data_IF_735423795662
#
_entry.id   IF_735423795662
#
_cell.length_a   1.000
_cell.length_b   1.000
_cell.length_c   1.000
_cell.angle_alpha   90.00
_cell.angle_beta   90.00
_cell.angle_gamma   90.00
#
_symmetry.space_group_name_H-M   'P 1'
#
loop_
_entity.id
_entity.type
_entity.pdbx_description
1 polymer ?
#
# COMPACT_ATOMS: atom_id res chain seq x y z
N UNK A 1 -9.25 4.04 -20.28
CA UNK A 1 -7.95 3.89 -20.00
C UNK A 1 -7.97 2.56 -19.23
N UNK A 2 -7.05 2.20 -19.09
CA UNK A 2 -6.89 1.30 -18.79
C UNK A 2 -6.35 1.16 -17.51
N UNK A 3 -6.33 0.91 -16.36
CA UNK A 3 -5.80 1.10 -15.34
C UNK A 3 -4.99 -0.49 -14.87
N UNK A 4 -3.77 -0.36 -14.79
CA UNK A 4 -3.19 -1.16 -14.68
C UNK A 4 -4.03 -2.09 -12.88
N UNK A 5 -4.63 -2.89 -12.94
CA UNK A 5 -4.75 -3.41 -11.48
C UNK A 5 -3.87 -2.85 -10.69
N UNK A 6 -3.98 -3.09 -9.25
CA UNK A 6 -2.69 -2.88 -8.45
C UNK A 6 -2.49 -4.36 -8.66
N UNK A 7 -2.77 -5.44 -7.77
CA UNK A 7 -2.48 -6.48 -7.86
C UNK A 7 -1.86 -7.26 -8.87
N UNK A 8 -1.95 -6.86 -10.28
CA UNK A 8 -0.87 -7.13 -11.41
C UNK A 8 0.47 -6.83 -11.38
N UNK A 9 0.17 -5.26 -11.41
CA UNK A 9 1.55 -4.62 -10.60
C UNK A 9 2.44 -5.32 -9.78
N UNK A 10 1.81 -5.34 -8.77
CA UNK A 10 2.40 -5.89 -7.35
C UNK A 10 2.91 -6.92 -7.44
N UNK A 11 1.96 -7.90 -7.93
CA UNK A 11 2.25 -9.47 -8.43
C UNK A 11 3.64 -9.61 -9.42
N UNK A 12 3.55 -8.54 -10.19
CA UNK A 12 4.76 -9.13 -11.34
C UNK A 12 5.90 -8.38 -10.69
N UNK A 13 5.68 -7.36 -9.74
CA UNK A 13 7.14 -7.04 -9.17
C UNK A 13 7.74 -7.65 -7.85
N UNK A 14 6.83 -7.85 -7.38
CA UNK A 14 6.84 -8.83 -6.28
C UNK A 14 7.41 -10.46 -6.87
N UNK A 15 6.96 -10.95 -7.58
CA UNK A 15 7.80 -12.22 -8.34
C UNK A 15 9.02 -12.19 -8.56
N UNK A 16 9.70 -11.12 -9.25
CA UNK A 16 10.95 -10.71 -9.76
C UNK A 16 11.60 -9.95 -8.27
N UNK A 17 11.17 -9.11 -7.18
CA UNK A 17 12.02 -8.96 -6.31
C UNK A 17 11.90 -9.46 -4.95
N UNK A 18 10.75 -10.23 -5.05
CA UNK A 18 10.67 -10.96 -3.35
C UNK A 18 10.26 -9.22 -2.56
N UNK A 19 9.94 -9.03 -2.71
CA UNK A 19 10.16 -7.03 -1.85
C UNK A 19 10.56 -6.04 -2.68
N UNK A 20 9.39 -5.25 -2.47
CA UNK A 20 9.57 -3.72 -3.35
C UNK A 20 9.67 -2.75 -2.12
N UNK A 21 10.49 -1.53 -2.54
CA UNK A 21 10.42 -0.66 -1.96
C UNK A 21 9.37 0.27 -2.41
N UNK A 22 8.90 0.64 -1.12
CA UNK A 22 7.56 2.20 -1.32
C UNK A 22 7.81 3.11 -0.31
N UNK A 23 6.88 3.82 -0.72
CA UNK A 23 6.72 4.93 0.39
C UNK A 23 5.35 4.96 0.57
N UNK A 24 5.09 5.54 2.20
CA UNK A 24 3.83 5.96 2.46
C UNK A 24 3.76 7.70 2.08
N UNK A 25 2.64 7.84 1.73
CA UNK A 25 2.73 9.24 2.29
C UNK A 25 0.91 9.73 2.49
N UNK A 26 1.17 10.56 3.79
CA UNK A 26 -0.06 10.80 4.64
C UNK A 26 -0.33 11.73 3.11
N UNK A 27 -2.21 11.61 3.63
CA UNK A 27 -3.20 12.34 2.13
C UNK A 27 -2.85 13.85 2.89
N UNK A 28 -2.81 14.56 1.74
CA UNK A 28 -2.92 15.84 2.26
C UNK A 28 -1.91 16.16 2.55
N UNK A 29 -0.64 16.25 2.46
CA UNK A 29 0.57 15.80 2.94
C UNK A 29 1.74 15.90 2.19
N UNK A 30 2.94 16.05 1.79
CA UNK A 30 4.10 15.70 1.38
C UNK A 30 4.85 14.66 2.29
N UNK A 31 4.88 14.82 3.50
CA UNK A 31 5.58 13.94 4.31
C UNK A 31 5.58 12.27 3.63
N UNK A 32 6.17 11.86 3.74
CA UNK A 32 6.53 10.48 3.24
C UNK A 32 7.44 9.52 4.11
N UNK A 33 7.12 8.29 4.37
CA UNK A 33 7.79 7.05 4.78
C UNK A 33 8.05 5.97 3.94
N UNK A 34 9.27 5.70 3.95
CA UNK A 34 9.34 4.29 3.41
C UNK A 34 9.04 3.26 4.27
N UNK A 35 8.42 2.15 2.87
CA UNK A 35 8.08 1.26 3.68
C UNK A 35 8.47 0.35 2.46
N UNK A 36 8.18 -1.20 2.61
CA UNK A 36 8.49 -2.04 1.67
C UNK A 36 7.18 -3.55 1.84
N UNK A 37 6.62 -3.49 0.51
CA UNK A 37 5.62 -4.16 0.31
C UNK A 37 6.17 -5.57 0.14
N UNK A 38 5.16 -6.67 1.48
CA UNK A 38 5.94 -7.84 1.45
C UNK A 38 5.39 -8.53 1.12
N UNK A 39 3.64 -8.30 0.85
CA UNK A 39 3.04 -9.45 0.39
C UNK A 39 1.78 -8.84 -0.37
N UNK A 40 0.91 -9.05 -1.11
CA UNK A 40 0.08 -8.84 -1.95
C UNK A 40 -1.43 -9.81 -1.75
N UNK A 41 -2.60 -9.44 -1.85
CA UNK A 41 -3.54 -10.28 -1.92
C UNK A 41 -4.71 -9.74 -2.51
N UNK A 42 -5.65 -10.57 -2.64
CA UNK A 42 -6.91 -9.81 -3.82
C UNK A 42 -7.28 -8.68 -3.58
N UNK A 43 -7.39 -8.08 -2.70
CA UNK A 43 -7.92 -6.57 -2.29
C UNK A 43 -7.42 -5.93 -1.65
N UNK A 44 -6.02 -6.49 -1.57
CA UNK A 44 -4.62 -4.99 -0.02
C UNK A 44 -3.25 -5.73 -0.55
N UNK A 45 -2.67 -5.07 1.53
CA UNK A 45 -1.05 -5.46 0.62
C UNK A 45 -0.65 -5.31 2.18
N UNK A 46 0.27 -6.05 2.63
CA UNK A 46 0.70 -6.22 3.46
C UNK A 46 2.30 -5.25 3.50
N UNK A 47 2.46 -4.55 4.73
CA UNK A 47 3.35 -3.57 3.76
C UNK A 47 4.46 -3.56 6.05
N UNK A 48 5.93 -3.86 5.02
CA UNK A 48 6.47 -3.43 6.23
C UNK A 48 7.20 -1.77 6.70
N UNK A 49 7.05 -1.56 8.18
CA UNK A 49 7.26 -0.28 8.08
C UNK A 49 7.94 -0.34 9.21
N UNK A 50 8.92 1.43 9.68
CA UNK A 50 9.53 1.25 11.21
C UNK A 50 8.48 1.31 12.26
N UNK A 51 7.49 1.83 12.22
CA UNK A 51 6.24 1.82 12.85
C UNK A 51 4.97 1.66 12.77
N UNK A 52 4.35 0.66 12.96
CA UNK A 52 2.96 0.37 12.59
C UNK A 52 2.20 1.67 12.55
N UNK A 53 2.36 2.34 14.11
CA UNK A 53 1.42 3.33 14.48
C UNK A 53 1.64 4.35 14.14
N UNK A 54 2.73 4.52 13.32
CA UNK A 54 2.74 5.96 12.49
C UNK A 54 2.47 5.89 11.70
N UNK A 55 1.25 4.84 11.06
CA UNK A 55 1.48 5.20 9.02
C UNK A 55 -0.49 5.45 9.93
N UNK A 56 -0.72 6.64 8.60
CA UNK A 56 -2.04 6.94 9.04
C UNK A 56 -2.92 6.24 8.70
N UNK A 57 -4.00 6.40 9.14
CA UNK A 57 -5.08 5.08 8.40
C UNK A 57 -5.30 5.04 7.07
N UNK A 58 -5.42 6.40 5.99
CA UNK A 58 -5.59 6.36 5.30
C UNK A 58 -4.38 6.90 4.49
N UNK A 59 -3.56 6.68 3.90
CA UNK A 59 -2.63 6.95 2.78
C UNK A 59 -2.42 6.67 1.22
N UNK A 60 -1.46 7.29 0.70
CA UNK A 60 -1.28 6.73 -0.80
C UNK A 60 0.32 5.86 -0.71
N UNK A 61 0.12 4.82 -1.48
CA UNK A 61 1.09 4.37 -1.45
C UNK A 61 2.32 4.81 -3.15
N UNK A 62 3.12 4.68 -2.33
CA UNK A 62 4.27 5.33 -3.67
C UNK A 62 5.03 4.28 -4.13
N UNK A 63 5.85 4.16 -5.42
CA UNK A 63 6.90 3.46 -5.93
C UNK A 63 7.30 4.72 -6.56
N UNK A 64 8.91 4.19 -6.68
CA UNK A 64 9.82 4.69 -7.35
C UNK A 64 9.71 5.86 -8.36
N UNK A 65 10.30 6.51 -8.81
CA UNK A 65 9.85 7.95 -10.08
C UNK A 65 9.04 6.98 -10.68
N UNK A 66 8.05 7.78 -11.36
CA UNK A 66 7.44 7.11 -12.49
C UNK A 66 6.31 5.89 -12.21
N UNK A 67 6.37 5.60 -11.01
CA UNK A 67 5.66 4.13 -10.41
C UNK A 67 4.08 4.56 -10.50
N UNK A 68 2.91 3.71 -10.32
CA UNK A 68 2.05 3.92 -10.04
C UNK A 68 1.64 4.27 -8.11
N UNK A 69 0.27 4.72 -8.38
CA UNK A 69 0.27 5.21 -6.86
C UNK A 69 -1.10 4.62 -6.60
N UNK A 70 -1.18 3.70 -5.42
CA UNK A 70 -2.73 3.40 -4.97
C UNK A 70 -2.61 3.83 -3.89
N UNK A 71 -4.47 4.58 -3.40
CA UNK A 71 -4.60 4.92 -2.04
C UNK A 71 -5.55 3.58 -1.39
N UNK A 72 -4.94 3.77 0.05
CA UNK A 72 -5.37 2.40 1.15
C UNK A 72 -5.44 2.59 1.93
N UNK A 73 -6.23 2.01 2.93
CA UNK A 73 -6.38 2.37 4.08
C UNK A 73 -6.05 1.14 4.96
N UNK A 74 -6.11 1.05 6.16
CA UNK A 74 -5.37 0.50 6.98
C UNK A 74 -6.65 -0.41 7.22
N UNK A 75 -5.83 -1.68 7.65
CA UNK A 75 -6.98 -2.73 7.90
C UNK A 75 -6.87 -3.35 9.75
N UNK A 76 -5.85 -3.55 9.74
CA UNK A 76 -4.60 -3.79 10.70
C UNK A 76 -3.62 -3.44 10.86
N UNK A 77 -3.01 -3.44 12.09
CA UNK A 77 -1.58 -2.50 12.33
C UNK A 77 -0.51 -4.21 13.36
N UNK A 78 0.65 -4.50 13.15
CA UNK A 78 1.24 -5.10 14.07
C UNK A 78 2.50 -4.98 14.10
N UNK A 79 2.82 -4.52 15.00
CA UNK A 79 4.44 -4.24 15.54
C UNK A 79 5.68 -3.37 14.09
N UNK A 80 6.02 -3.54 13.65
CA UNK A 80 6.45 -2.97 12.41
C UNK A 80 5.75 -3.85 11.09
N UNK A 81 4.59 -4.33 10.98
CA UNK A 81 3.89 -4.60 9.55
C UNK A 81 2.48 -4.21 9.68
N UNK A 82 1.72 -3.60 8.56
CA UNK A 82 0.91 -3.10 8.47
C UNK A 82 -0.36 -3.98 7.44
N UNK A 83 -1.56 -3.76 7.87
CA UNK A 83 -2.04 -4.48 6.10
C UNK A 83 -3.29 -3.93 5.87
N UNK A 84 -3.18 -3.12 4.71
CA UNK A 84 -4.00 -1.95 4.13
C UNK A 84 -5.07 -2.94 2.73
N UNK A 85 -6.05 -2.58 2.56
CA UNK A 85 -7.10 -2.61 1.74
C UNK A 85 -6.45 -1.23 0.62
N UNK A 86 -6.09 -1.44 -0.74
CA UNK A 86 -6.76 -0.28 -1.75
C UNK A 86 -8.12 0.19 -1.76
N UNK A 87 -8.14 1.50 -1.99
CA UNK A 87 -9.09 2.27 -2.05
C UNK A 87 -9.78 1.67 -3.44
N UNK A 88 -10.97 1.64 -4.03
CA UNK A 88 -11.52 1.57 -5.10
C UNK A 88 -11.99 -0.14 -5.35
N UNK A 89 -11.50 -0.96 -4.60
CA UNK A 89 -11.45 -2.33 -4.72
C UNK A 89 -13.06 -2.44 -4.00
N UNK A 90 -13.66 -3.29 -4.40
CA UNK A 90 -15.08 -3.67 -4.14
C UNK A 90 -14.87 -3.88 -2.48
N UNK A 91 -14.67 -3.20 -1.70
CA UNK A 91 -14.81 -4.15 -0.68
C UNK A 91 -16.13 -3.24 0.23
N UNK A 92 -16.49 -3.97 1.05
CA UNK A 92 -17.57 -3.19 2.00
C UNK A 92 -17.62 -2.95 2.78
N UNK A 93 -16.21 -2.48 3.21
CA UNK A 93 -15.63 -1.77 4.67
C UNK A 93 -15.72 -0.71 4.60
N UNK A 94 -15.80 0.23 4.49
CA UNK A 94 -16.20 1.26 4.15
C UNK A 94 -16.58 2.03 5.01
N UNK A 95 -16.80 2.22 5.74
CA UNK A 95 -16.87 2.98 5.75
C UNK A 95 -17.67 3.48 6.01
N UNK A 96 -17.92 3.38 5.63
CA UNK A 96 -18.76 4.26 5.79
C UNK A 96 -19.14 5.02 6.09
#
# INVERSE_FOLDING_TARGET
>A
MNLEPAKNFLERALRRRNKIDAWIRHAGSFATQQCRVLDISGTGVRLQVVDAHSVPDDFILLFSKGGPRYRASVIWRRGTQVGAEFAGTNSPRRRA
#
